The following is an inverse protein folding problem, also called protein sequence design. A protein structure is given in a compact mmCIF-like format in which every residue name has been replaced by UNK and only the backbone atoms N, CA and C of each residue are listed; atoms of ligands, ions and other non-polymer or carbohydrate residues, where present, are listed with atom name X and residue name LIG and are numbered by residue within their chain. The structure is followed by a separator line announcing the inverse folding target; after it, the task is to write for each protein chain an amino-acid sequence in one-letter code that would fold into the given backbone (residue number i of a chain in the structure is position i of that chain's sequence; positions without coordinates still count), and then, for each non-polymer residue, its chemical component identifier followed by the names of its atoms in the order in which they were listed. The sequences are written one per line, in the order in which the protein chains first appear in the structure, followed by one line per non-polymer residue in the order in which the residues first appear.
data_IF_042389250684
#
_entry.id   IF_042389250684
#
_cell.length_a   1.000
_cell.length_b   1.000
_cell.length_c   1.000
_cell.angle_alpha   90.00
_cell.angle_beta   90.00
_cell.angle_gamma   90.00
#
_symmetry.space_group_name_H-M   'P 1'
#
loop_
_entity.id
_entity.type
_entity.pdbx_description
1 polymer ?
#
# COMPACT_ATOMS: atom_id res chain seq x y z
N UNK A 1 14.13 -15.45 22.44
CA UNK A 1 13.73 -15.41 20.85
C UNK A 1 12.74 -14.79 20.70
N UNK A 2 12.52 -13.76 19.69
CA UNK A 2 10.92 -12.88 19.55
C UNK A 2 10.58 -13.20 19.72
N UNK A 3 9.20 -12.64 20.02
CA UNK A 3 8.03 -13.46 20.27
C UNK A 3 7.11 -12.96 18.61
N UNK A 4 6.89 -13.71 17.31
CA UNK A 4 6.24 -13.91 16.42
C UNK A 4 5.21 -12.68 16.37
N UNK A 5 4.37 -12.20 17.27
CA UNK A 5 3.50 -11.49 16.97
C UNK A 5 3.45 -9.75 17.38
N UNK A 6 4.51 -9.66 18.59
CA UNK A 6 5.09 -8.71 18.42
C UNK A 6 6.46 -8.49 17.16
N UNK A 7 6.67 -9.56 16.67
CA UNK A 7 7.91 -8.68 15.42
C UNK A 7 7.33 -8.33 14.18
N UNK A 8 5.77 -9.40 13.79
CA UNK A 8 4.74 -9.16 12.82
C UNK A 8 3.80 -7.99 13.47
N UNK A 9 3.87 -7.71 14.14
CA UNK A 9 3.10 -6.17 14.48
C UNK A 9 3.55 -5.12 14.36
N UNK A 10 5.37 -4.80 14.78
CA UNK A 10 6.12 -4.04 14.59
C UNK A 10 6.60 -3.89 12.69
N UNK A 11 6.58 -4.70 12.29
CA UNK A 11 6.70 -4.77 10.93
C UNK A 11 5.73 -3.92 10.10
N UNK A 12 4.57 -4.56 10.79
CA UNK A 12 3.11 -3.75 9.76
C UNK A 12 2.89 -2.60 10.46
N UNK A 13 3.18 -2.14 11.67
CA UNK A 13 2.68 -0.59 12.23
C UNK A 13 3.90 0.11 11.78
N UNK A 14 5.06 0.13 11.48
CA UNK A 14 6.06 0.41 11.01
C UNK A 14 6.11 0.90 9.64
N UNK A 15 5.90 0.05 8.41
CA UNK A 15 5.31 0.16 6.82
C UNK A 15 4.40 1.00 6.96
N UNK A 16 3.17 0.59 7.38
CA UNK A 16 1.89 1.55 7.08
C UNK A 16 1.61 2.70 8.37
N UNK A 17 2.23 3.18 9.42
CA UNK A 17 2.40 4.19 9.82
C UNK A 17 3.32 5.18 8.89
N UNK A 18 3.86 4.96 7.97
CA UNK A 18 4.55 5.71 7.16
C UNK A 18 4.38 5.94 5.74
N UNK A 19 3.61 4.95 5.57
CA UNK A 19 2.49 5.11 4.70
C UNK A 19 1.20 6.03 4.96
N UNK A 20 0.70 5.86 6.04
CA UNK A 20 -0.19 7.00 6.09
C UNK A 20 -0.08 8.18 6.81
N UNK A 21 1.34 8.39 7.05
CA UNK A 21 1.98 9.31 7.69
C UNK A 21 1.76 10.32 6.02
N UNK A 22 2.75 9.47 5.01
CA UNK A 22 3.06 10.24 3.64
C UNK A 22 1.72 10.77 2.99
N UNK A 23 0.39 9.60 3.15
CA UNK A 23 -0.74 9.72 2.53
C UNK A 23 -1.77 11.18 2.96
N UNK A 24 -1.01 11.60 4.44
CA UNK A 24 -1.76 13.13 5.26
C UNK A 24 -1.37 14.14 4.34
N UNK A 25 0.18 13.90 3.86
CA UNK A 25 0.91 14.86 3.39
C UNK A 25 0.42 15.12 1.68
N UNK A 26 0.11 14.00 0.73
CA UNK A 26 -0.23 14.07 -0.56
C UNK A 26 -1.60 14.45 -0.42
N UNK A 27 -2.88 13.83 0.31
CA UNK A 27 -3.84 14.43 0.51
C UNK A 27 -3.96 16.21 0.61
N UNK A 28 -3.41 16.59 1.57
CA UNK A 28 -2.93 17.80 1.48
C UNK A 28 -2.34 18.48 0.11
N UNK A 29 -1.64 18.47 -0.43
CA UNK A 29 -1.29 19.03 -1.53
C UNK A 29 -2.48 19.33 -2.24
N UNK A 30 -3.17 17.89 -2.20
CA UNK A 30 -4.28 18.09 -3.74
C UNK A 30 -5.61 19.04 -2.93
N UNK A 31 -5.47 19.66 -1.74
CA UNK A 31 -6.28 20.25 -1.20
C UNK A 31 -6.08 22.12 -2.14
N UNK A 32 -7.20 22.97 -2.17
CA UNK A 32 -7.28 24.30 -2.10
C UNK A 32 -6.96 24.89 -1.17
N UNK A 33 -6.24 26.15 -0.80
CA UNK A 33 -5.26 26.96 -0.42
C UNK A 33 -6.44 27.36 0.84
N UNK A 34 -7.50 27.46 0.40
CA UNK A 34 -8.98 28.49 1.71
C UNK A 34 -9.33 26.93 1.95
N UNK A 35 -8.97 25.50 1.52
CA UNK A 35 -9.41 24.73 2.80
C UNK A 35 -9.13 24.78 3.66
N UNK A 36 -8.81 25.36 4.91
CA UNK A 36 -7.98 25.38 5.68
C UNK A 36 -7.96 24.37 7.14
N UNK A 37 -9.12 24.29 6.89
CA UNK A 37 -10.16 22.85 8.07
C UNK A 37 -9.74 21.59 7.35
N UNK A 38 -9.19 21.17 6.06
CA UNK A 38 -8.92 20.44 5.81
C UNK A 38 -7.18 19.66 5.83
N UNK A 39 -7.02 20.97 5.28
CA UNK A 39 -5.57 21.13 5.65
C UNK A 39 -5.05 20.97 6.90
N UNK A 40 -5.86 21.43 8.27
CA UNK A 40 -5.16 21.60 9.68
C UNK A 40 -5.48 19.92 9.97
N UNK A 41 -6.72 19.59 9.41
CA UNK A 41 -6.94 17.92 9.59
C UNK A 41 -6.30 17.01 9.15
N UNK A 42 -5.57 17.78 8.05
CA UNK A 42 -4.21 16.72 7.01
C UNK A 42 -3.11 16.39 7.53
N UNK A 43 -2.76 17.81 8.18
CA UNK A 43 -1.46 17.84 9.35
C UNK A 43 -1.55 17.05 10.47
N UNK A 44 -2.71 17.33 11.18
CA UNK A 44 -2.98 16.76 12.48
C UNK A 44 -2.60 14.97 12.39
N UNK A 45 -3.44 14.35 11.13
CA UNK A 45 -3.05 12.87 10.89
C UNK A 45 -1.46 12.60 10.21
N UNK A 46 -0.79 13.65 9.83
CA UNK A 46 0.57 13.36 9.34
C UNK A 46 1.17 13.40 10.52
N UNK A 47 1.33 14.57 11.92
CA UNK A 47 2.04 14.59 13.45
C UNK A 47 1.45 13.31 14.11
N UNK A 48 0.25 12.48 13.64
CA UNK A 48 -0.15 11.35 14.68
C UNK A 48 0.66 10.44 14.51
N UNK A 49 0.54 9.90 12.79
CA UNK A 49 1.36 8.86 12.66
C UNK A 49 2.83 9.21 12.27
N UNK A 50 3.43 10.32 12.24
CA UNK A 50 4.69 10.54 12.77
C UNK A 50 5.29 9.61 13.84
N UNK A 51 4.26 10.33 15.27
CA UNK A 51 4.31 9.83 16.41
C UNK A 51 4.76 8.08 16.81
N UNK A 52 3.24 8.04 15.98
CA UNK A 52 3.36 6.03 15.71
C UNK A 52 4.37 5.23 15.02
N UNK A 53 5.07 6.11 13.67
CA UNK A 53 6.10 5.91 13.15
C UNK A 53 7.29 5.75 14.22
N UNK A 54 7.80 7.11 14.97
CA UNK A 54 8.67 6.76 15.88
C UNK A 54 9.02 5.63 16.99
N UNK A 55 7.86 5.56 17.68
CA UNK A 55 7.33 4.78 18.85
C UNK A 55 7.07 3.42 18.31
N UNK A 56 7.06 3.37 16.88
CA UNK A 56 7.27 1.69 16.48
C UNK A 56 8.81 1.41 16.08
N UNK A 57 9.45 2.08 15.90
CA UNK A 57 11.13 2.14 15.76
C UNK A 57 11.56 2.24 16.88
N UNK A 58 11.34 2.82 17.73
CA UNK A 58 11.63 2.71 19.25
C UNK A 58 11.47 1.50 19.74
N UNK A 59 10.60 0.63 19.26
CA UNK A 59 10.30 -0.40 20.29
C UNK A 59 11.27 -1.74 19.67
N UNK A 60 11.58 -2.64 20.56
CA UNK A 60 12.68 -3.74 19.93
C UNK A 60 11.40 -4.99 20.05
N UNK A 61 12.20 -6.42 19.75
CA UNK A 61 11.52 -7.27 19.27
C UNK A 61 11.65 -8.24 20.79
N UNK A 62 12.13 -7.60 22.07
CA UNK A 62 11.91 -7.78 23.44
C UNK A 62 10.72 -7.78 24.20
N UNK A 63 10.32 -6.83 23.71
CA UNK A 63 8.59 -5.68 24.29
C UNK A 63 7.89 -6.39 24.82
N UNK A 64 7.32 -6.64 26.05
CA UNK A 64 6.20 -7.03 26.20
C UNK A 64 4.93 -7.10 24.99
N UNK A 65 4.18 -8.49 25.47
CA UNK A 65 3.56 -8.62 23.67
C UNK A 65 2.56 -7.98 24.40
N UNK A 66 2.09 -7.31 25.51
CA UNK A 66 1.12 -6.74 26.31
C UNK A 66 0.91 -5.57 26.23
N UNK A 67 2.37 -4.70 26.28
CA UNK A 67 2.68 -3.60 25.61
C UNK A 67 2.38 -3.43 23.95
N UNK A 68 2.53 -3.96 23.33
CA UNK A 68 2.32 -4.23 21.68
C UNK A 68 0.66 -4.29 21.44
N UNK A 69 0.22 -4.93 22.15
CA UNK A 69 -1.52 -5.35 21.94
C UNK A 69 -2.39 -4.17 22.39
N UNK A 70 -1.84 -3.42 23.02
CA UNK A 70 -1.90 -2.61 23.44
C UNK A 70 -1.92 -0.85 22.38
N UNK A 71 -0.82 -0.95 21.88
CA UNK A 71 -0.34 -0.16 21.39
C UNK A 71 -0.95 -0.23 19.70
N UNK A 72 -1.14 -1.76 19.12
CA UNK A 72 -2.07 -2.50 17.99
C UNK A 72 -3.22 -1.11 18.00
N UNK A 73 -3.76 -1.65 19.47
CA UNK A 73 -5.19 -1.03 19.52
C UNK A 73 -5.31 0.80 19.17
N UNK A 74 -4.42 1.32 20.00
CA UNK A 74 -4.30 2.11 19.44
C UNK A 74 -4.09 2.93 18.02
N UNK A 75 -2.98 2.48 17.82
CA UNK A 75 -2.89 2.56 15.75
C UNK A 75 -4.32 1.72 15.48
N UNK A 76 -5.05 1.06 15.65
CA UNK A 76 -6.28 1.18 14.89
C UNK A 76 -7.22 1.73 14.88
N UNK A 77 -7.23 2.70 16.37
CA UNK A 77 -8.47 3.52 16.23
C UNK A 77 -7.62 4.84 15.46
N UNK A 78 -6.40 5.23 15.43
CA UNK A 78 -6.06 6.44 14.67
C UNK A 78 -6.20 5.85 13.09
N UNK A 79 -5.96 4.55 12.57
CA UNK A 79 -6.46 4.59 11.29
C UNK A 79 -7.80 4.46 11.18
N UNK A 80 -8.62 4.21 11.93
CA UNK A 80 -10.38 4.22 11.87
C UNK A 80 -10.53 5.78 11.78
N UNK A 81 -9.54 6.85 12.29
CA UNK A 81 -9.77 8.15 12.19
C UNK A 81 -9.31 8.85 10.44
N UNK A 82 -8.13 8.35 10.52
CA UNK A 82 -7.75 8.74 8.95
C UNK A 82 -8.79 8.21 7.92
N UNK A 83 -9.09 6.77 8.15
CA UNK A 83 -10.10 5.96 6.88
C UNK A 83 -11.46 7.12 6.93
N UNK A 84 -12.49 7.35 7.96
CA UNK A 84 -13.29 8.31 8.08
C UNK A 84 -12.77 9.78 7.40
N UNK A 85 -11.26 10.05 7.99
CA UNK A 85 -11.75 11.65 7.08
C UNK A 85 -11.34 11.30 5.62
N UNK A 86 -10.47 10.31 5.05
CA UNK A 86 -10.16 10.15 3.78
C UNK A 86 -12.11 10.07 2.79
N UNK A 87 -12.55 9.31 3.54
CA UNK A 87 -13.98 8.77 3.37
C UNK A 87 -14.87 10.20 3.20
N UNK A 88 -14.73 11.45 4.49
CA UNK A 88 -15.40 12.37 4.26
C UNK A 88 -14.44 13.33 2.98
N UNK A 89 -13.65 13.51 2.61
CA UNK A 89 -12.65 13.90 1.27
C UNK A 89 -13.49 13.47 0.09
N UNK A 90 -13.50 12.37 0.40
CA UNK A 90 -14.41 11.39 -1.16
C UNK A 90 -15.46 12.15 -1.13
N UNK A 91 -16.00 11.83 -0.38
CA UNK A 91 -18.03 12.60 -0.37
C UNK A 91 -17.83 14.03 -0.61
N UNK A 92 -17.18 14.57 -0.38
CA UNK A 92 -16.91 16.30 -0.68
C UNK A 92 -16.57 16.54 -2.36
N UNK A 93 -15.34 15.72 -2.47
CA UNK A 93 -15.39 15.79 -4.27
C UNK A 93 -16.27 15.17 -4.73
N UNK A 94 -16.78 13.80 -4.40
CA UNK A 94 -17.77 13.31 -5.44
C UNK A 94 -19.17 13.88 -5.52
N UNK A 95 -19.34 15.07 -4.57
CA UNK A 95 -20.11 16.07 -4.68
C UNK A 95 -20.13 17.27 -4.85
N UNK A 96 -18.70 17.32 -5.66
CA UNK A 96 -18.60 18.92 -6.63
C UNK A 96 -18.38 20.07 -5.32
N UNK A 97 -17.87 19.42 -3.98
CA UNK A 97 -17.62 20.99 -2.86
C UNK A 97 -16.43 21.33 -3.45
N UNK A 98 -15.31 20.99 -3.94
CA UNK A 98 -13.91 21.06 -3.58
C UNK A 98 -14.02 21.48 -5.16
N UNK A 99 -14.49 22.43 -5.95
CA UNK A 99 -14.26 22.60 -7.01
C UNK A 99 -12.46 23.59 -7.11
N UNK A 100 -11.91 22.95 -7.91
CA UNK A 100 -10.37 23.04 -8.12
C UNK A 100 -9.30 22.58 -7.19
N UNK A 101 -9.72 21.82 -6.33
CA UNK A 101 -8.76 20.87 -5.79
C UNK A 101 -8.58 19.89 -7.14
N UNK A 102 -7.18 19.22 -6.30
CA UNK A 102 -6.62 17.93 -7.49
C UNK A 102 -6.37 16.86 -7.10
N UNK A 103 -6.78 16.25 -5.82
CA UNK A 103 -6.67 15.42 -5.37
C UNK A 103 -8.51 14.09 -6.50
N UNK A 104 -7.04 13.21 -6.99
CA UNK A 104 -8.74 11.99 -8.18
C UNK A 104 -9.50 11.49 -6.92
N UNK A 105 -10.48 11.28 -7.29
CA UNK A 105 -11.37 10.25 -6.29
C UNK A 105 -10.99 9.38 -6.18
N UNK A 106 -10.44 8.38 -7.58
CA UNK A 106 -9.79 7.46 -7.22
C UNK A 106 -8.39 7.51 -5.88
N UNK A 107 -7.79 8.29 -6.16
CA UNK A 107 -6.63 8.04 -5.23
C UNK A 107 -7.18 8.33 -3.52
N UNK A 108 -8.21 9.20 -3.76
CA UNK A 108 -9.17 8.98 -2.07
C UNK A 108 -9.40 7.73 -1.56
N UNK A 109 -9.85 7.46 -2.37
CA UNK A 109 -10.44 5.51 -2.67
C UNK A 109 -9.20 4.84 -2.17
N UNK A 110 -8.58 4.51 -3.19
CA UNK A 110 -7.14 3.54 -2.89
C UNK A 110 -6.39 3.93 -1.45
N UNK A 111 -6.40 5.00 -1.44
CA UNK A 111 -5.84 5.02 0.15
C UNK A 111 -6.47 5.12 1.42
N UNK A 112 -7.86 5.29 1.25
CA UNK A 112 -8.68 4.42 2.03
C UNK A 112 -8.78 2.85 2.11
N UNK A 113 -8.42 2.43 1.35
CA UNK A 113 -8.36 1.05 1.14
C UNK A 113 -7.04 -0.09 1.67
N UNK A 114 -5.92 1.26 1.15
CA UNK A 114 -4.84 0.79 2.34
C UNK A 114 -5.04 1.02 3.91
N UNK A 115 -5.85 2.15 4.73
CA UNK A 115 -6.04 1.99 5.77
C UNK A 115 -7.28 1.40 6.18
N UNK A 116 -8.10 0.53 5.71
CA UNK A 116 -8.73 -0.29 5.78
C UNK A 116 -8.08 -1.72 5.87
N UNK A 117 -7.22 -1.60 5.36
CA UNK A 117 -6.25 -3.32 4.85
C UNK A 117 -5.61 -3.11 6.27
N UNK A 118 -4.62 -1.95 6.51
CA UNK A 118 -3.64 -1.35 8.01
C UNK A 118 -4.87 -1.86 9.20
N UNK A 119 -5.77 -1.16 9.40
CA UNK A 119 -7.37 -1.54 10.11
C UNK A 119 -7.57 -2.59 10.40
N UNK A 120 -7.53 -3.89 9.89
CA UNK A 120 -7.98 -5.17 9.59
C UNK A 120 -6.83 -5.75 9.87
N UNK A 121 -5.65 -5.98 9.67
CA UNK A 121 -4.67 -6.59 10.10
C UNK A 121 -4.54 -6.53 11.63
N UNK A 122 -4.43 -5.53 12.36
CA UNK A 122 -3.94 -4.81 13.47
C UNK A 122 -5.08 -5.84 14.09
N UNK A 123 -6.61 -5.89 13.75
CA UNK A 123 -7.19 -6.64 14.09
C UNK A 123 -7.15 -8.13 14.29
N UNK A 124 -6.64 -8.78 13.08
CA UNK A 124 -6.39 -9.86 12.67
C UNK A 124 -4.66 -10.47 14.12
N UNK A 125 -4.33 -9.79 13.96
CA UNK A 125 -2.56 -9.31 15.11
C UNK A 125 -3.37 -9.53 16.33
N UNK A 126 -4.16 -9.20 16.40
CA UNK A 126 -4.42 -8.79 18.09
C UNK A 126 -5.24 -9.85 18.68
N UNK A 127 -6.10 -10.59 17.61
CA UNK A 127 -7.20 -11.72 18.16
C UNK A 127 -6.31 -13.18 17.46
N UNK A 128 -5.20 -13.24 16.86
CA UNK A 128 -4.48 -14.38 16.90
C UNK A 128 -5.33 -15.25 15.64
N UNK A 129 -5.88 -14.62 14.75
CA UNK A 129 -7.03 -14.74 13.73
C UNK A 129 -6.15 -14.73 12.26
N UNK A 130 -5.38 -15.42 12.14
CA UNK A 130 -4.83 -14.99 10.68
C UNK A 130 -5.32 -16.16 10.17
N UNK A 131 -5.66 -15.53 8.75
CA UNK A 131 -5.65 -16.07 7.57
C UNK A 131 -5.24 -17.45 7.48
N UNK A 132 -5.95 -19.31 7.09
CA UNK A 132 -5.24 -19.80 6.74
C UNK A 132 -4.26 -19.16 5.18
N UNK A 133 -3.09 -20.45 5.36
CA UNK A 133 -2.34 -19.92 4.00
C UNK A 133 -2.73 -19.81 2.11
N UNK A 134 -3.88 -21.02 2.20
CA UNK A 134 -4.59 -20.54 0.71
C UNK A 134 -5.19 -19.42 0.42
N UNK A 135 -6.33 -18.89 1.84
CA UNK A 135 -6.88 -17.82 2.04
C UNK A 135 -6.36 -16.35 1.66
N UNK A 136 -4.63 -16.58 2.34
CA UNK A 136 -4.24 -15.29 1.91
C UNK A 136 -3.37 -14.89 1.19
N UNK A 137 -2.67 -16.22 0.44
CA UNK A 137 -2.85 -16.27 -0.62
C UNK A 137 -3.30 -15.26 -1.61
N UNK A 138 -4.65 -15.38 -2.14
CA UNK A 138 -5.72 -15.38 -2.83
C UNK A 138 -6.17 -13.49 -2.07
N UNK A 139 -6.21 -13.41 -1.35
CA UNK A 139 -6.68 -12.47 -0.45
C UNK A 139 -5.74 -11.12 -0.69
N UNK A 140 -4.68 -11.39 -0.36
CA UNK A 140 -3.89 -10.44 -0.83
C UNK A 140 -3.23 -9.87 -1.79
N UNK A 141 -3.22 -11.21 -3.16
CA UNK A 141 -3.07 -10.73 -4.13
C UNK A 141 -4.02 -9.89 -4.81
N UNK A 142 -5.53 -10.11 -4.69
CA UNK A 142 -6.38 -9.62 -5.21
C UNK A 142 -6.63 -7.89 -4.15
N UNK A 143 -6.32 -7.79 -3.51
CA UNK A 143 -5.51 -6.43 -2.92
C UNK A 143 -4.83 -6.15 -3.50
N UNK A 144 -3.63 -6.18 -3.75
CA UNK A 144 -2.00 -5.85 -3.90
C UNK A 144 -2.50 -5.21 -5.44
N UNK A 145 -2.90 -6.19 -6.60
CA UNK A 145 -2.94 -6.12 -8.16
C UNK A 145 -3.82 -4.94 -8.01
N UNK A 146 -4.86 -5.05 -6.96
CA UNK A 146 -5.63 -3.69 -7.41
C UNK A 146 -5.01 -2.41 -7.32
N UNK A 147 -4.43 -2.22 -5.86
CA UNK A 147 -3.19 -1.39 -5.72
C UNK A 147 -2.30 -0.99 -6.43
N UNK A 148 -1.41 -1.66 -7.52
CA UNK A 148 -0.93 -1.94 -8.14
C UNK A 148 -1.52 -1.28 -9.66
N UNK A 149 -2.39 -2.11 -9.87
CA UNK A 149 -3.14 -1.30 -10.96
C UNK A 149 -3.61 -0.03 -11.14
N UNK A 150 -4.21 0.70 -10.01
CA UNK A 150 -4.21 2.19 -9.65
C UNK A 150 -3.06 2.87 -9.47
N UNK A 151 -1.82 2.82 -8.95
CA UNK A 151 -0.37 3.07 -9.07
C UNK A 151 0.15 3.23 -10.67
N UNK A 152 -0.18 1.95 -11.58
CA UNK A 152 0.13 2.72 -12.68
C UNK A 152 -0.50 3.69 -13.42
N UNK A 153 -1.68 3.48 -13.29
CA UNK A 153 -3.00 5.10 -13.90
C UNK A 153 -2.47 6.60 -13.48
N UNK A 154 -1.73 6.45 -12.04
CA UNK A 154 -1.46 7.53 -10.89
C UNK A 154 -0.35 7.96 -11.60
N UNK A 155 0.61 7.08 -12.11
CA UNK A 155 1.79 7.72 -13.12
C UNK A 155 1.47 7.95 -14.14
N UNK A 156 1.04 7.23 -14.79
CA UNK A 156 0.45 7.55 -16.38
C UNK A 156 -0.21 9.00 -16.21
N UNK A 157 -1.34 9.23 -15.47
CA UNK A 157 -1.80 10.74 -15.27
C UNK A 157 -1.44 11.86 -14.52
N UNK A 158 -0.16 11.19 -13.48
CA UNK A 158 0.46 12.93 -13.21
C UNK A 158 2.11 13.06 -14.22
N UNK A 159 2.21 12.17 -14.97
CA UNK A 159 3.72 12.11 -16.07
C UNK A 159 3.12 13.10 -16.94
N UNK A 160 3.84 14.64 -17.30
CA UNK A 160 3.65 15.29 -18.64
C UNK A 160 3.31 14.62 -19.44
N UNK A 161 2.00 15.07 -20.16
CA UNK A 161 1.87 14.45 -21.48
C UNK A 161 2.37 14.66 -23.21
N UNK A 162 3.84 14.94 -22.33
CA UNK A 162 4.75 15.13 -23.42
C UNK A 162 5.97 14.08 -23.49
N UNK A 163 5.79 13.81 -21.81
CA UNK A 163 6.52 12.17 -21.84
C UNK A 163 5.94 10.76 -22.19
N UNK A 164 5.61 10.83 -23.61
CA UNK A 164 4.81 9.90 -24.21
C UNK A 164 4.84 8.85 -23.74
N UNK A 165 6.28 8.15 -23.94
CA UNK A 165 6.95 7.25 -23.97
C UNK A 165 7.14 6.19 -22.73
N UNK A 166 6.70 7.26 -21.22
CA UNK A 166 6.78 7.18 -20.42
C UNK A 166 5.68 6.99 -19.74
N UNK A 167 4.49 7.74 -20.40
CA UNK A 167 3.44 7.45 -20.59
C UNK A 167 2.42 6.42 -20.77
N UNK A 168 2.86 5.73 -22.33
CA UNK A 168 2.69 4.66 -23.22
C UNK A 168 3.29 3.48 -22.01
N UNK A 169 4.31 3.42 -21.32
CA UNK A 169 4.85 2.52 -20.45
C UNK A 169 3.53 2.23 -19.06
N UNK A 170 3.30 3.72 -18.54
CA UNK A 170 2.39 3.22 -17.59
C UNK A 170 1.13 2.77 -17.59
N UNK A 171 0.99 3.22 -18.41
CA UNK A 171 -0.24 2.69 -19.23
C UNK A 171 -0.35 1.21 -19.96
N UNK A 172 0.79 0.50 -20.29
CA UNK A 172 0.75 -0.76 -20.77
C UNK A 172 0.60 -1.53 -19.11
N UNK A 173 1.30 -1.30 -18.41
CA UNK A 173 1.49 -1.51 -16.81
C UNK A 173 -0.04 -1.60 -16.09
N UNK A 174 -0.40 -0.47 -16.09
CA UNK A 174 -1.82 -0.32 -16.50
C UNK A 174 -2.80 -1.70 -16.33
N UNK A 175 -3.13 -1.76 -17.59
CA UNK A 175 -3.41 -2.61 -18.63
C UNK A 175 -3.23 -4.39 -18.01
N UNK A 176 -2.12 -4.61 -18.01
CA UNK A 176 -1.14 -5.76 -17.37
C UNK A 176 -1.92 -6.13 -16.07
N UNK A 177 -2.42 -5.38 -15.19
CA UNK A 177 -2.26 -5.25 -13.46
C UNK A 177 -4.01 -5.16 -13.40
N UNK A 178 -4.23 -4.79 -14.50
CA UNK A 178 -6.53 -5.07 -14.64
C UNK A 178 -6.52 -5.94 -15.00
N UNK A 179 -5.91 -7.05 -15.81
CA UNK A 179 -6.21 -8.06 -16.31
C UNK A 179 -5.54 -9.26 -15.43
N UNK A 180 -4.49 -9.10 -14.49
CA UNK A 180 -4.06 -9.96 -13.33
C UNK A 180 -5.31 -9.93 -12.22
N UNK A 181 -5.54 -8.46 -12.20
CA UNK A 181 -6.61 -8.55 -10.94
C UNK A 181 -7.64 -9.66 -10.88
N UNK A 182 -8.35 -9.39 -12.56
CA UNK A 182 -9.72 -10.12 -13.09
C UNK A 182 -9.50 -11.28 -13.12
N UNK A 183 -8.34 -11.67 -13.44
CA UNK A 183 -7.87 -13.44 -12.98
C UNK A 183 -7.88 -13.81 -11.63
N UNK A 184 -7.32 -12.88 -10.88
CA UNK A 184 -7.43 -13.11 -9.11
C UNK A 184 -8.27 -13.43 -8.46
N UNK A 185 -9.38 -12.52 -9.15
CA UNK A 185 -11.01 -12.08 -8.96
C UNK A 185 -11.67 -13.37 -8.80
N UNK A 186 -11.59 -13.80 -10.67
CA UNK A 186 -12.10 -15.26 -11.03
C UNK A 186 -11.59 -16.22 -9.86
N UNK A 187 -10.46 -16.45 -9.66
CA UNK A 187 -9.38 -17.54 -8.90
C UNK A 187 -10.67 -17.58 -7.09
N UNK A 188 -10.62 -16.59 -6.76
CA UNK A 188 -10.97 -15.81 -5.30
C UNK A 188 -12.75 -16.55 -5.61
N UNK A 189 -13.38 -16.82 -6.66
CA UNK A 189 -14.58 -16.80 -6.80
C UNK A 189 -14.64 -18.55 -7.23
N UNK A 190 -13.84 -19.04 -7.87
CA UNK A 190 -13.82 -20.87 -7.36
C UNK A 190 -13.50 -21.46 -6.69
N UNK A 191 -13.23 -20.61 -5.17
CA UNK A 191 -12.81 -20.78 -3.90
C UNK A 191 -13.75 -22.10 -3.07
N UNK A 192 -13.72 -23.09 -2.67
CA UNK A 192 -12.15 -23.44 -2.20
C UNK A 192 -11.21 -24.45 -3.27
N UNK A 193 -12.42 -24.40 -4.22
CA UNK A 193 -11.45 -25.56 -5.05
C UNK A 193 -10.14 -25.12 -6.34
N UNK A 194 -10.22 -23.65 -6.45
CA UNK A 194 -9.33 -23.07 -6.78
C UNK A 194 -8.03 -23.26 -6.13
N UNK A 195 -8.22 -23.36 -4.87
CA UNK A 195 -7.18 -23.25 -3.93
C UNK A 195 -6.35 -24.78 -3.72
N UNK A 196 -5.69 -24.90 -4.99
CA UNK A 196 -4.95 -26.44 -5.62
C UNK A 196 -3.27 -25.66 -4.97
N UNK A 197 -2.26 -26.66 -4.52
CA UNK A 197 -1.33 -25.91 -4.62
C UNK A 197 -0.74 -25.97 -6.31
N UNK A 198 -0.94 -26.54 -6.92
CA UNK A 198 -0.55 -26.12 -8.39
C UNK A 198 -1.23 -24.98 -8.58
N UNK A 199 -2.28 -24.59 -8.49
CA UNK A 199 -2.59 -23.52 -8.91
C UNK A 199 -2.41 -22.27 -8.25
N UNK A 200 -2.21 -22.01 -7.38
CA UNK A 200 -1.64 -21.44 -6.78
C UNK A 200 -0.13 -20.58 -6.75
N UNK A 201 0.62 -21.94 -6.95
CA UNK A 201 2.11 -21.76 -7.72
C UNK A 201 2.12 -20.83 -8.12
N UNK A 202 1.27 -21.62 -9.61
CA UNK A 202 1.22 -20.74 -11.02
C UNK A 202 0.81 -19.25 -10.83
N UNK A 203 0.19 -19.19 -10.22
CA UNK A 203 -0.82 -17.62 -9.82
C UNK A 203 0.28 -16.48 -9.04
N UNK A 204 0.74 -17.09 -8.01
CA UNK A 204 2.24 -16.37 -7.50
C UNK A 204 3.39 -16.04 -8.52
N UNK A 205 3.87 -17.06 -9.55
CA UNK A 205 4.71 -17.09 -10.33
C UNK A 205 4.42 -16.04 -11.10
N UNK A 206 3.04 -16.30 -12.05
CA UNK A 206 2.72 -15.23 -12.96
C UNK A 206 2.26 -13.91 -12.12
N UNK A 207 2.41 -13.72 -10.92
CA UNK A 207 2.04 -12.19 -10.62
C UNK A 207 3.21 -11.57 -10.07
N UNK A 208 4.42 -12.61 -9.88
CA UNK A 208 5.87 -12.18 -9.53
C UNK A 208 6.32 -11.50 -10.39
N UNK A 209 6.11 -11.80 -11.56
CA UNK A 209 7.48 -11.53 -12.56
C UNK A 209 6.73 -9.95 -13.22
N UNK A 210 5.19 -9.95 -13.77
CA UNK A 210 4.88 -8.08 -13.57
C UNK A 210 5.39 -7.22 -12.35
N UNK A 211 4.63 -7.85 -10.93
CA UNK A 211 5.17 -6.95 -10.01
C UNK A 211 6.62 -6.41 -9.43
N UNK A 212 7.52 -7.36 -10.01
CA UNK A 212 9.18 -7.34 -10.35
C UNK A 212 8.89 -6.12 -11.20
N UNK A 213 9.19 -6.28 -12.39
CA UNK A 213 8.81 -5.29 -14.06
C UNK A 213 8.16 -3.85 -13.21
N UNK A 214 6.98 -3.28 -12.92
CA UNK A 214 6.45 -2.43 -12.41
C UNK A 214 7.31 -2.09 -11.10
N UNK A 215 7.58 -2.69 -10.07
CA UNK A 215 8.77 -2.06 -9.19
C UNK A 215 9.75 -2.13 -9.44
N UNK A 216 10.57 -2.11 -10.86
CA UNK A 216 11.89 -1.48 -11.19
C UNK A 216 11.37 -0.60 -12.11
N UNK A 217 10.05 -0.43 -13.01
CA UNK A 217 9.79 0.90 -13.66
C UNK A 217 9.56 2.02 -12.41
N UNK A 218 9.01 1.56 -11.35
CA UNK A 218 8.91 2.39 -10.32
C UNK A 218 10.25 2.92 -9.56
N UNK A 219 11.10 2.41 -9.37
CA UNK A 219 12.39 2.68 -9.17
C UNK A 219 13.29 3.93 -10.07
N UNK A 220 13.17 3.29 -11.32
CA UNK A 220 13.72 3.89 -12.27
C UNK A 220 12.79 5.44 -12.23
N UNK A 221 11.71 5.46 -12.58
CA UNK A 221 11.15 6.51 -12.48
C UNK A 221 11.15 7.58 -11.05
N UNK A 222 10.92 7.25 -10.11
CA UNK A 222 12.20 7.78 -8.83
C UNK A 222 13.14 8.40 -9.11
N UNK A 223 14.03 7.52 -9.24
CA UNK A 223 15.49 7.78 -10.08
C UNK A 223 15.76 8.98 -10.41
N UNK A 224 14.72 8.92 -11.83
CA UNK A 224 14.61 10.09 -12.82
C UNK A 224 13.78 11.53 -12.62
N UNK A 225 12.92 11.32 -11.32
CA UNK A 225 12.21 12.71 -10.92
C UNK A 225 13.10 13.32 -10.04
N UNK A 226 13.99 12.52 -8.81
CA UNK A 226 14.45 12.93 -8.49
C UNK A 226 16.08 13.91 -9.13
N UNK A 227 16.38 13.51 -9.84
CA UNK A 227 17.27 14.02 -11.03
C UNK A 227 16.94 15.15 -12.02
N UNK A 228 15.99 15.43 -11.58
CA UNK A 228 14.99 16.41 -12.61
C UNK A 228 15.06 15.51 -14.10
N UNK A 229 15.29 14.51 -14.85
CA UNK A 229 15.17 14.17 -15.43
C UNK A 229 14.00 13.47 -16.69
N UNK A 230 13.23 13.99 -15.90
CA UNK A 230 11.59 13.88 -16.62
C UNK A 230 10.83 15.05 -16.14
N UNK A 231 9.82 14.86 -16.92
CA UNK A 231 8.31 16.27 -16.48
C UNK A 231 7.29 15.44 -15.81
N UNK A 232 7.24 16.02 -14.59
CA UNK A 232 5.83 15.40 -14.66
C UNK A 232 5.51 16.46 -13.05
N UNK A 233 3.89 16.10 -12.41
CA UNK A 233 3.50 16.86 -11.22
C UNK A 233 3.46 15.80 -10.01
N UNK A 234 4.62 14.49 -10.13
CA UNK A 234 4.48 13.34 -9.68
C UNK A 234 5.87 14.30 -8.39
N UNK A 235 5.50 14.37 -6.86
CA UNK A 235 6.19 14.42 -5.98
C UNK A 235 7.20 13.68 -5.63
N UNK A 236 8.58 13.79 -5.47
CA UNK A 236 9.46 12.37 -5.52
C UNK A 236 9.19 11.64 -4.53
N UNK A 237 8.68 12.14 -3.06
CA UNK A 237 8.46 11.39 -2.18
C UNK A 237 7.11 10.49 -2.38
N UNK A 238 6.04 10.96 -3.85
CA UNK A 238 4.85 9.69 -3.67
C UNK A 238 5.33 8.33 -5.01
N UNK A 239 6.60 9.19 -5.78
CA UNK A 239 7.32 7.97 -6.68
C UNK A 239 7.96 6.93 -5.27
N UNK A 240 8.76 7.44 -4.43
CA UNK A 240 9.03 6.49 -3.78
C UNK A 240 8.28 5.54 -3.24
N UNK A 241 6.91 6.37 -2.92
CA UNK A 241 5.96 5.82 -1.48
C UNK A 241 4.99 4.22 -2.28
N UNK A 242 5.32 4.85 -3.82
CA UNK A 242 4.54 3.63 -4.39
C UNK A 242 5.18 2.61 -4.69
N UNK A 243 6.79 2.86 -4.72
CA UNK A 243 7.91 1.79 -4.66
C UNK A 243 8.04 1.28 -3.77
N UNK A 244 7.84 1.38 -2.32
CA UNK A 244 8.04 0.62 -1.48
C UNK A 244 6.65 -0.37 -1.24
N UNK A 245 5.47 0.10 -1.79
CA UNK A 245 4.37 -0.87 -1.71
C UNK A 245 4.72 -2.06 -2.35
N UNK A 246 4.99 -1.62 -3.61
CA UNK A 246 5.39 -2.71 -4.78
C UNK A 246 6.46 -3.66 -4.58
N UNK A 247 7.51 -3.18 -3.56
CA UNK A 247 8.73 -4.17 -2.40
C UNK A 247 7.66 -4.82 -1.47
N UNK A 248 7.46 -4.21 -0.92
CA UNK A 248 6.41 -5.06 0.30
C UNK A 248 5.45 -6.16 -0.72
N UNK A 249 4.84 -5.68 -1.50
CA UNK A 249 4.11 -6.63 -2.54
C UNK A 249 4.70 -8.16 -2.72
N UNK A 250 5.85 -7.38 -3.12
CA UNK A 250 6.65 -8.64 -3.98
C UNK A 250 7.32 -9.52 -2.76
N UNK A 251 7.77 -9.24 -1.32
CA UNK A 251 8.08 -9.59 -0.23
C UNK A 251 6.43 -10.60 0.06
N UNK A 252 5.74 -10.11 -0.15
CA UNK A 252 4.87 -10.76 0.47
C UNK A 252 4.52 -11.77 -0.75
N UNK A 253 4.32 -12.09 -1.78
CA UNK A 253 4.63 -12.95 -3.24
C UNK A 253 5.90 -14.05 -2.51
N UNK A 254 7.16 -13.25 -2.57
CA UNK A 254 8.24 -14.24 -2.26
C UNK A 254 7.66 -15.12 -0.80
N UNK A 255 7.72 -14.79 0.30
CA UNK A 255 7.20 -15.11 1.54
C UNK A 255 6.17 -16.43 1.51
N UNK A 256 4.86 -16.23 0.37
CA UNK A 256 4.17 -16.85 0.20
C UNK A 256 4.63 -18.41 -0.77
N UNK A 257 5.19 -18.13 -1.88
CA UNK A 257 5.94 -19.05 -2.62
C UNK A 257 6.66 -19.71 -1.74
N UNK A 258 7.51 -19.38 -0.97
CA UNK A 258 8.11 -20.17 -0.04
C UNK A 258 7.58 -21.29 0.88
N UNK A 259 6.31 -20.33 1.36
CA UNK A 259 5.74 -21.21 2.38
C UNK A 259 5.03 -22.09 1.96
N UNK A 260 4.61 -22.00 0.19
CA UNK A 260 3.57 -23.25 -0.48
C UNK A 260 4.79 -24.50 -0.61
N UNK A 261 5.93 -24.00 -1.72
CA UNK A 261 6.73 -24.77 -1.77
C UNK A 261 8.18 -25.20 -0.91
N UNK A 262 8.26 -24.96 0.00
CA UNK A 262 9.44 -25.15 0.48
C UNK A 262 10.66 -24.88 0.87
N UNK A 263 10.69 -23.80 -0.58
CA UNK A 263 12.30 -22.95 -0.47
C UNK A 263 12.76 -21.71 0.38
N UNK A 264 13.99 -21.36 0.70
CA UNK A 264 14.00 -20.16 1.74
C UNK A 264 13.71 -18.88 1.01
N UNK A 265 13.19 -18.08 1.55
CA UNK A 265 13.36 -16.18 1.49
C UNK A 265 14.78 -15.96 1.76
N UNK A 266 15.27 -14.57 0.21
CA UNK A 266 16.25 -13.84 0.98
C UNK A 266 15.55 -12.86 1.62
N UNK A 267 16.35 -12.64 2.37
CA UNK A 267 16.06 -11.68 3.98
C UNK A 267 16.20 -9.92 3.06
N UNK A 268 15.26 -9.57 3.32
CA UNK A 268 14.97 -7.55 2.98
C UNK A 268 16.53 -7.17 3.75
N UNK A 269 17.27 -6.45 3.04
CA UNK A 269 18.77 -5.65 3.92
C UNK A 269 17.76 -4.45 3.71
N UNK A 270 16.94 -3.64 4.49
CA UNK A 270 16.25 -2.27 4.40
C UNK A 270 17.93 -1.70 5.13
N UNK A 271 18.76 -1.22 4.13
CA UNK A 271 19.18 -0.54 4.36
C UNK A 271 19.88 0.54 2.51
N UNK A 272 19.50 1.40 2.39
CA UNK A 272 19.78 2.32 2.31
C UNK A 272 18.87 3.67 1.72
#
# INVERSE_FOLDING_TARGET
MSDAFVARSLEEVRFWSRIMKEHSLFLKLGFRCDDTQLINEANQFYAVFESIENRANAFTFGVDPNVIRRFNEEVHNAVSYIWVFKRKVLGLILTCQLPGANNFPLLVDHVSREANYFRNRLTELNTGRLEPLPDAIIDENVFFLRIMADHAKFISHLLDPSERKLVDQANHFSQEFDQLLFQAKDLESMRPQSQTAPLLDQFLDQNRVSVKSLRDFKRTARDLIEACRIKSIIHPLLADHVFREAEHFLFIIDMFENSLTGKPVQAINHLE
#
